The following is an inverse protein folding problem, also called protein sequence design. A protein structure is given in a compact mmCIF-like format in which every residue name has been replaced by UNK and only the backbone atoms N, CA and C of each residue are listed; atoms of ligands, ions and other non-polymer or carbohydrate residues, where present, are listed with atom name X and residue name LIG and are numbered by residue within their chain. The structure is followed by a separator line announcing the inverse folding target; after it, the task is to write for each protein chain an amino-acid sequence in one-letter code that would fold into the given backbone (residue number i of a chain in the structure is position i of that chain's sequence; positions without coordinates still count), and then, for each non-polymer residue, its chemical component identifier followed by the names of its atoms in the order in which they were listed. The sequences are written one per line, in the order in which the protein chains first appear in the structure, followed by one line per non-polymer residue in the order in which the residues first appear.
data_IF_276429968112
#
_entry.id   IF_276429968112
#
_cell.length_a   1.000
_cell.length_b   1.000
_cell.length_c   1.000
_cell.angle_alpha   90.00
_cell.angle_beta   90.00
_cell.angle_gamma   90.00
#
_symmetry.space_group_name_H-M   'P 1'
#
loop_
_entity.id
_entity.type
_entity.pdbx_description
1 polymer ?
#
# COMPACT_ATOMS: atom_id res chain seq x y z
N UNK A 1 11.04 0.93 -4.72
CA UNK A 1 12.22 0.88 -4.61
C UNK A 1 12.08 1.25 -2.97
N UNK A 2 10.84 2.12 -2.31
CA UNK A 2 11.32 2.53 -0.90
C UNK A 2 11.00 1.61 0.02
N UNK A 3 10.22 -0.16 -0.16
CA UNK A 3 10.35 -0.57 1.07
C UNK A 3 11.72 -1.63 0.88
N UNK A 4 12.37 -1.25 -0.29
CA UNK A 4 14.01 -2.16 -0.25
C UNK A 4 14.33 -1.75 -0.15
N UNK A 5 14.48 0.18 -0.05
CA UNK A 5 15.68 0.81 0.80
C UNK A 5 15.49 0.90 2.30
N UNK A 6 14.02 0.91 2.32
CA UNK A 6 13.98 1.00 3.64
C UNK A 6 14.00 -0.49 4.81
N UNK A 7 14.47 -1.76 4.10
CA UNK A 7 14.56 -3.23 4.58
C UNK A 7 13.74 -3.53 5.32
N UNK A 8 12.19 -3.08 4.92
CA UNK A 8 11.08 -3.04 6.05
C UNK A 8 10.48 -4.63 6.07
N UNK A 9 10.55 -5.28 4.42
CA UNK A 9 10.30 -7.34 4.16
C UNK A 9 9.74 -7.37 2.97
N UNK A 10 8.57 -7.75 3.22
CA UNK A 10 8.42 -8.27 1.59
C UNK A 10 6.46 -7.55 2.03
N UNK A 11 5.83 -6.88 0.87
CA UNK A 11 4.66 -6.69 0.92
C UNK A 11 3.90 -7.62 0.37
N UNK A 12 2.37 -8.17 0.06
CA UNK A 12 1.70 -8.58 -1.03
C UNK A 12 0.82 -7.76 -1.31
N UNK A 13 0.37 -7.75 -3.11
CA UNK A 13 -0.26 -7.05 -3.36
C UNK A 13 -0.80 -8.01 -3.84
N UNK A 14 -2.19 -8.10 -3.69
CA UNK A 14 -3.33 -9.08 -4.47
C UNK A 14 -4.22 -8.14 -5.32
N UNK A 15 -4.17 -8.02 -6.51
CA UNK A 15 -4.89 -7.02 -7.59
C UNK A 15 -5.67 -7.40 -8.50
N UNK A 16 -7.16 -8.17 -7.90
CA UNK A 16 -7.87 -9.24 -8.45
C UNK A 16 -7.25 -10.50 -8.16
N UNK A 17 -7.25 -11.44 -9.45
CA UNK A 17 -6.54 -12.48 -9.66
C UNK A 17 -5.16 -12.27 -10.10
N UNK A 18 -4.47 -11.29 -9.83
CA UNK A 18 -3.06 -11.03 -10.01
C UNK A 18 -2.21 -10.47 -8.33
N UNK A 19 -1.40 -11.75 -7.75
CA UNK A 19 -0.84 -11.80 -6.81
C UNK A 19 0.82 -10.99 -7.21
N UNK A 20 1.06 -9.85 -6.58
CA UNK A 20 2.51 -9.50 -6.76
C UNK A 20 3.80 -8.86 -5.00
N UNK A 21 4.50 -9.38 -4.96
CA UNK A 21 5.41 -9.47 -3.73
C UNK A 21 6.55 -8.33 -4.18
N UNK A 22 6.17 -7.15 -3.13
CA UNK A 22 7.28 -6.14 -3.51
C UNK A 22 7.86 -5.91 -1.92
N UNK A 23 9.31 -5.04 -2.34
CA UNK A 23 9.94 -4.69 -1.35
C UNK A 23 11.36 -5.59 -0.97
N UNK A 24 11.18 -6.86 -0.58
CA UNK A 24 11.77 -7.86 -0.48
C UNK A 24 11.48 -9.52 -1.22
N UNK A 25 12.63 -10.16 -0.59
CA UNK A 25 12.61 -11.67 -0.70
C UNK A 25 12.08 -12.22 0.74
N UNK A 26 11.01 -13.15 0.68
CA UNK A 26 10.26 -14.10 1.93
C UNK A 26 9.56 -13.84 2.20
N UNK A 27 8.89 -14.68 3.79
CA UNK A 27 7.20 -14.50 3.79
C UNK A 27 7.00 -13.22 4.06
N UNK A 28 5.47 -12.39 3.58
CA UNK A 28 5.14 -11.16 3.38
C UNK A 28 4.75 -10.48 5.28
N UNK A 29 5.06 -9.48 5.60
CA UNK A 29 4.81 -9.40 6.57
C UNK A 29 3.84 -8.62 6.92
N UNK A 30 3.09 -8.18 5.67
CA UNK A 30 1.73 -7.70 5.28
C UNK A 30 1.25 -8.02 3.58
N UNK A 31 0.14 -8.24 3.91
CA UNK A 31 -0.98 -8.08 2.38
C UNK A 31 -2.06 -7.26 2.29
N UNK A 32 -1.98 -6.76 1.53
CA UNK A 32 -3.44 -6.25 0.72
C UNK A 32 -3.72 -6.72 -0.38
N UNK A 33 -5.04 -7.14 -0.47
CA UNK A 33 -5.93 -7.14 -1.62
C UNK A 33 -7.39 -6.76 -2.06
N UNK A 34 -7.89 -6.39 -2.94
CA UNK A 34 -8.76 -5.67 -3.52
C UNK A 34 -9.05 -6.28 -5.02
N UNK A 35 -10.27 -5.35 -5.59
CA UNK A 35 -10.31 -5.37 -7.09
C UNK A 35 -8.48 -4.66 -7.62
N UNK A 36 -8.46 -5.02 -8.75
CA UNK A 36 -7.65 -3.92 -9.84
C UNK A 36 -7.48 -2.93 -9.98
N UNK A 37 -8.81 -2.12 -9.87
CA UNK A 37 -9.17 -0.91 -9.60
C UNK A 37 -8.83 0.07 -8.07
N UNK A 38 -9.39 -0.57 -7.51
CA UNK A 38 -9.20 -0.42 -5.91
C UNK A 38 -7.82 -0.52 -5.72
N UNK A 39 -6.92 -1.76 -5.82
CA UNK A 39 -5.97 -1.29 -5.78
C UNK A 39 -4.69 -0.41 -6.16
N UNK A 40 -5.27 -0.04 -7.78
CA UNK A 40 -4.51 0.85 -8.38
C UNK A 40 -5.00 2.34 -7.57
N UNK A 41 -5.91 2.72 -7.63
CA UNK A 41 -6.02 4.14 -7.05
C UNK A 41 -5.79 4.31 -5.42
N UNK A 42 -5.88 3.09 -5.07
CA UNK A 42 -5.13 3.50 -3.36
C UNK A 42 -3.68 3.83 -3.39
N UNK A 43 -2.74 3.39 -4.38
CA UNK A 43 -1.69 3.91 -4.78
C UNK A 43 -0.93 4.96 -5.38
N UNK A 44 -1.99 5.22 -6.05
CA UNK A 44 -2.01 6.35 -6.96
C UNK A 44 -1.94 7.81 -6.34
N UNK A 45 -1.80 8.11 -4.84
CA UNK A 45 -2.55 9.16 -4.13
C UNK A 45 -3.58 9.80 -4.52
N UNK A 46 -4.79 8.65 -5.24
CA UNK A 46 -6.35 9.65 -4.74
C UNK A 46 -6.96 8.53 -3.77
N UNK A 47 -6.34 8.01 -2.80
CA UNK A 47 -7.30 7.41 -1.42
C UNK A 47 -6.04 7.94 0.06
N UNK A 48 -6.98 8.91 0.42
CA UNK A 48 -6.90 8.98 1.94
C UNK A 48 -6.23 7.78 2.64
N UNK A 49 -5.36 8.23 3.48
CA UNK A 49 -4.74 6.85 4.53
C UNK A 49 -5.94 5.88 5.25
N UNK A 50 -7.24 6.19 5.34
CA UNK A 50 -8.42 6.37 6.13
C UNK A 50 -8.99 4.98 4.46
N UNK A 51 -8.92 5.43 3.85
CA UNK A 51 -9.46 4.87 2.47
C UNK A 51 -8.62 3.28 2.22
N UNK A 52 -7.19 3.72 2.62
CA UNK A 52 -6.37 3.06 1.75
C UNK A 52 -6.74 1.79 3.25
N UNK A 53 -6.54 2.21 3.73
CA UNK A 53 -7.00 1.21 5.52
C UNK A 53 -8.10 0.00 5.39
N UNK A 54 -8.93 0.34 5.08
CA UNK A 54 -10.49 -0.10 4.40
C UNK A 54 -10.23 -1.03 3.58
N UNK A 55 -9.18 -1.14 2.28
CA UNK A 55 -8.69 -2.41 2.21
C UNK A 55 -8.81 -3.56 2.78
N UNK A 56 -9.08 -5.10 1.54
CA UNK A 56 -8.78 -6.24 3.09
C UNK A 56 -7.47 -6.56 3.27
N UNK A 57 -6.74 -5.52 4.41
CA UNK A 57 -5.23 -6.25 4.85
C UNK A 57 -5.23 -7.70 5.45
N UNK A 58 -4.10 -7.84 5.54
CA UNK A 58 -3.55 -8.89 6.68
C UNK A 58 -1.85 -8.19 6.90
N UNK A 59 -1.84 -9.35 8.36
CA UNK A 59 -0.18 -8.71 9.00
C UNK A 59 -0.13 -7.47 8.70
N UNK A 60 0.72 -6.60 9.06
CA UNK A 60 1.05 -5.29 9.89
C UNK A 60 1.49 -4.18 9.03
N UNK A 61 -0.23 -3.64 8.23
CA UNK A 61 -1.24 -3.05 6.82
C UNK A 61 -0.54 -1.60 8.04
N UNK A 62 -0.53 -1.33 9.01
CA UNK A 62 -0.18 -0.12 9.52
C UNK A 62 1.03 0.40 9.39
N UNK A 63 2.28 -0.55 9.56
CA UNK A 63 3.45 -0.14 9.11
C UNK A 63 3.82 0.03 7.60
N UNK A 64 3.20 -0.68 7.12
CA UNK A 64 3.43 -0.85 5.99
C UNK A 64 2.43 0.88 5.13
N UNK A 65 1.59 1.17 5.73
CA UNK A 65 0.83 2.56 5.41
C UNK A 65 1.81 3.96 5.83
N UNK A 66 2.24 3.77 7.15
CA UNK A 66 3.33 5.06 7.59
C UNK A 66 4.38 4.52 6.84
N UNK A 67 4.97 3.73 6.42
CA UNK A 67 6.27 3.22 5.52
C UNK A 67 5.81 4.23 4.25
N UNK A 68 4.89 3.86 3.70
CA UNK A 68 4.38 4.59 2.38
C UNK A 68 4.07 5.80 2.10
N UNK A 69 3.62 6.97 3.24
CA UNK A 69 3.61 7.75 3.66
C UNK A 69 4.89 8.46 3.40
N UNK A 70 6.22 7.57 4.42
CA UNK A 70 7.27 8.49 4.57
C UNK A 70 7.94 8.31 3.17
N UNK A 71 7.69 7.30 2.27
CA UNK A 71 8.56 7.03 0.73
C UNK A 71 8.13 8.10 -0.19
N UNK A 72 6.68 8.35 0.15
CA UNK A 72 6.60 9.35 -0.98
C UNK A 72 7.20 10.94 -0.73
N UNK A 73 8.23 11.03 -1.46
CA UNK A 73 9.36 12.08 -1.93
C UNK A 73 8.80 12.97 -2.54
N UNK A 74 9.42 14.24 -3.29
CA UNK A 74 9.01 14.55 -3.83
C UNK A 74 7.80 15.82 -4.32
N UNK A 75 6.77 15.72 -2.79
CA UNK A 75 5.22 16.48 -3.10
C UNK A 75 4.51 15.93 -3.44
N UNK A 76 4.68 14.59 -3.41
CA UNK A 76 3.50 13.52 -3.53
C UNK A 76 2.78 13.14 -2.17
N UNK A 77 1.99 13.42 -1.54
CA UNK A 77 1.41 13.01 -0.47
C UNK A 77 0.04 12.31 -0.41
N UNK A 78 -0.26 11.50 0.44
CA UNK A 78 -1.74 10.75 0.27
C UNK A 78 -2.69 12.60 0.82
N UNK A 79 -4.09 12.05 -0.49
CA UNK A 79 -5.02 13.16 0.18
C UNK A 79 -5.40 12.54 1.61
N UNK A 80 -5.54 14.35 2.66
CA UNK A 80 -6.07 14.23 3.59
C UNK A 80 -7.20 14.03 4.11
N UNK A 81 -8.23 14.14 2.72
CA UNK A 81 -9.35 14.21 3.05
C UNK A 81 -9.98 12.84 2.24
N UNK A 82 -10.92 12.12 2.06
CA UNK A 82 -11.32 11.18 1.48
C UNK A 82 -12.30 11.59 0.15
N UNK A 83 -11.65 10.92 -0.91
CA UNK A 83 -12.58 11.33 -1.99
C UNK A 83 -13.71 10.69 -1.85
N UNK A 84 -14.99 11.56 -1.74
CA UNK A 84 -16.32 11.04 -1.77
C UNK A 84 -16.71 10.67 -3.97
N UNK A 85 -16.84 9.46 -3.43
CA UNK A 85 -17.10 8.72 -5.01
C UNK A 85 -18.36 8.42 -5.05
#
# INVERSE_FOLDING_TARGET
QLLRAAQWGTLEVVAGNEARLVGGAGVPRAGVSGSAFDVLRSFSARRSAAQIRALEWHGDADGALELLQLGFTGGYSLPAADLIE
#
